data_IF_927764257457
#
_entry.id   IF_927764257457
#
_cell.length_a   1.000
_cell.length_b   1.000
_cell.length_c   1.000
_cell.angle_alpha   90.00
_cell.angle_beta   90.00
_cell.angle_gamma   90.00
#
_symmetry.space_group_name_H-M   'P 1'
#
loop_
_entity.id
_entity.type
_entity.pdbx_description
1 polymer ?
#
# COMPACT_ATOMS: atom_id res chain seq x y z
N UNK A 1 -19.37 -34.13 -44.16
CA UNK A 1 -18.11 -33.86 -44.16
C UNK A 1 -18.24 -32.00 -43.72
N UNK A 2 -17.25 -31.83 -43.23
CA UNK A 2 -15.79 -32.08 -42.60
C UNK A 2 -15.15 -30.88 -43.02
N UNK A 3 -14.57 -30.07 -41.51
CA UNK A 3 -15.04 -30.28 -40.27
C UNK A 3 -15.47 -29.01 -39.66
N UNK A 4 -15.72 -29.25 -37.69
CA UNK A 4 -16.30 -28.55 -36.64
C UNK A 4 -15.07 -27.69 -36.04
N UNK A 5 -14.84 -26.25 -36.53
CA UNK A 5 -14.17 -25.67 -35.40
C UNK A 5 -14.70 -25.25 -33.84
N UNK A 6 -14.51 -26.52 -32.91
CA UNK A 6 -14.59 -26.42 -32.06
C UNK A 6 -13.74 -25.16 -31.63
N UNK A 7 -13.62 -24.12 -30.85
CA UNK A 7 -12.99 -23.51 -30.24
C UNK A 7 -12.43 -23.70 -29.05
N UNK A 8 -11.51 -24.10 -28.98
CA UNK A 8 -10.77 -24.83 -27.74
C UNK A 8 -10.58 -23.62 -26.30
N UNK A 9 -11.79 -23.43 -25.55
CA UNK A 9 -11.98 -22.46 -24.39
C UNK A 9 -10.91 -22.76 -23.92
N UNK A 10 -9.88 -21.85 -23.54
CA UNK A 10 -8.65 -22.41 -22.55
C UNK A 10 -9.37 -22.26 -21.10
N UNK A 11 -9.70 -22.82 -20.53
CA UNK A 11 -9.52 -23.46 -19.17
C UNK A 11 -8.43 -22.53 -18.21
N UNK A 12 -9.41 -21.08 -17.94
CA UNK A 12 -7.87 -20.57 -17.04
C UNK A 12 -8.36 -21.38 -15.73
N UNK A 13 -7.42 -22.16 -15.43
CA UNK A 13 -7.50 -23.28 -14.24
C UNK A 13 -5.94 -22.58 -13.32
N UNK A 14 -5.30 -21.26 -14.10
CA UNK A 14 -3.99 -21.25 -13.47
C UNK A 14 -5.17 -20.43 -11.92
N UNK A 15 -4.89 -21.61 -11.22
CA UNK A 15 -4.71 -20.48 -9.18
C UNK A 15 -4.11 -19.89 -9.14
N UNK A 16 -4.85 -18.73 -9.06
CA UNK A 16 -3.94 -17.31 -8.54
C UNK A 16 -3.10 -17.28 -7.24
N UNK A 17 -2.88 -18.79 -6.10
CA UNK A 17 -2.85 -19.03 -5.19
C UNK A 17 -2.93 -20.41 -5.04
N UNK A 18 -1.70 -21.38 -4.30
CA UNK A 18 -0.56 -20.28 -3.36
C UNK A 18 0.62 -19.64 -4.73
N UNK A 19 1.28 -18.95 -4.25
CA UNK A 19 1.52 -17.51 -4.93
C UNK A 19 3.16 -18.35 -5.57
N UNK A 20 3.85 -18.14 -6.92
CA UNK A 20 4.62 -18.58 -7.41
C UNK A 20 6.02 -18.16 -6.32
N UNK A 21 5.85 -17.77 -5.65
CA UNK A 21 7.11 -17.24 -4.14
C UNK A 21 6.87 -18.09 -3.36
N UNK A 22 5.47 -18.84 -3.26
CA UNK A 22 5.68 -20.31 -2.01
C UNK A 22 4.22 -20.02 -1.09
N UNK A 23 3.89 -21.08 -0.51
CA UNK A 23 2.36 -21.18 0.03
C UNK A 23 2.45 -20.15 1.73
N UNK A 24 3.97 -19.73 2.16
CA UNK A 24 4.29 -18.46 3.05
C UNK A 24 4.72 -17.58 3.07
N UNK A 25 4.65 -16.96 1.60
CA UNK A 25 5.05 -15.48 1.30
C UNK A 25 3.42 -15.24 1.70
N UNK A 26 4.18 -13.44 2.12
CA UNK A 26 3.49 -12.55 2.33
C UNK A 26 4.00 -10.86 1.37
N UNK A 27 4.94 -11.06 1.28
CA UNK A 27 5.88 -9.87 -0.09
C UNK A 27 5.57 -9.76 -1.43
N UNK A 28 4.93 -10.83 -2.10
CA UNK A 28 4.57 -11.04 -3.46
C UNK A 28 5.50 -10.43 -4.16
N UNK A 29 4.93 -9.71 -5.31
CA UNK A 29 6.14 -8.56 -6.02
C UNK A 29 7.61 -8.10 -5.15
N UNK A 30 7.45 -7.64 -4.20
CA UNK A 30 8.29 -7.05 -3.37
C UNK A 30 9.88 -8.09 -3.29
N UNK A 31 9.41 -9.23 -3.09
CA UNK A 31 10.35 -10.70 -3.08
C UNK A 31 11.29 -10.26 -5.13
N UNK A 32 10.94 -9.44 -6.06
CA UNK A 32 11.61 -9.09 -7.18
C UNK A 32 12.49 -8.27 -6.99
N UNK A 33 12.48 -7.21 -5.69
CA UNK A 33 13.26 -6.20 -5.38
C UNK A 33 14.84 -6.86 -4.92
N UNK A 34 15.28 -7.08 -5.63
CA UNK A 34 16.95 -8.19 -5.16
C UNK A 34 17.69 -7.31 -5.23
N UNK A 35 19.25 -7.03 -3.82
CA UNK A 35 20.18 -6.70 -4.20
C UNK A 35 20.76 -5.87 -5.34
N UNK A 36 21.03 -6.76 -5.87
CA UNK A 36 21.22 -6.06 -7.67
C UNK A 36 20.76 -5.04 -8.16
N UNK A 37 19.24 -5.29 -8.22
CA UNK A 37 18.05 -3.94 -8.43
C UNK A 37 18.20 -2.85 -7.50
N UNK A 38 19.01 -2.78 -6.53
CA UNK A 38 18.84 -1.55 -5.42
C UNK A 38 19.97 -1.18 -5.37
N UNK A 39 21.68 -1.69 -6.15
CA UNK A 39 22.85 -1.54 -6.79
C UNK A 39 22.38 -0.80 -7.69
N UNK A 40 21.83 -1.43 -8.82
CA UNK A 40 21.45 -0.63 -9.56
C UNK A 40 20.52 0.31 -9.81
N UNK A 41 19.73 0.11 -9.51
CA UNK A 41 19.01 1.52 -9.33
C UNK A 41 19.95 3.07 -8.62
N UNK A 42 20.81 2.76 -7.26
CA UNK A 42 21.52 3.31 -7.17
C UNK A 42 22.49 4.03 -7.92
N UNK A 43 23.24 2.99 -8.73
CA UNK A 43 24.04 3.50 -10.03
C UNK A 43 23.31 4.32 -10.58
N UNK A 44 22.25 4.36 -11.25
CA UNK A 44 21.24 5.39 -12.39
C UNK A 44 21.14 6.69 -11.48
N UNK A 45 21.64 7.15 -10.35
CA UNK A 45 21.73 8.41 -9.77
C UNK A 45 22.88 8.87 -10.54
N UNK A 46 22.83 9.76 -11.51
CA UNK A 46 23.94 10.44 -12.27
C UNK A 46 23.97 12.09 -12.06
N UNK A 47 23.32 12.69 -11.73
CA UNK A 47 22.93 13.89 -11.23
C UNK A 47 22.56 14.95 -10.02
N UNK A 48 22.57 13.60 -9.28
CA UNK A 48 21.92 14.32 -7.69
C UNK A 48 20.28 15.05 -7.96
N UNK A 49 20.04 14.80 -8.31
CA UNK A 49 18.45 15.76 -9.19
C UNK A 49 16.99 14.75 -8.39
N UNK A 50 16.84 15.49 -7.20
CA UNK A 50 15.33 14.90 -6.57
C UNK A 50 13.95 15.77 -7.20
N UNK A 51 13.06 14.36 -7.35
CA UNK A 51 11.51 14.87 -8.02
C UNK A 51 11.16 14.43 -6.86
N UNK A 52 9.64 15.30 -6.30
CA UNK A 52 8.64 14.73 -5.46
C UNK A 52 7.91 14.14 -5.93
N UNK A 53 7.35 13.11 -6.04
CA UNK A 53 5.75 12.29 -6.70
C UNK A 53 4.72 12.57 -5.64
N UNK A 54 4.65 13.04 -4.45
CA UNK A 54 3.90 13.25 -3.83
C UNK A 54 2.71 14.42 -3.75
N UNK A 55 1.95 14.08 -3.83
CA UNK A 55 1.04 15.26 -3.92
C UNK A 55 0.79 15.38 -2.13
N UNK A 56 0.82 17.25 -2.38
CA UNK A 56 0.55 17.45 -0.72
C UNK A 56 -0.68 17.29 -0.52
N UNK A 57 -0.82 16.95 0.96
CA UNK A 57 -1.88 16.34 1.70
C UNK A 57 -2.66 17.76 2.34
N UNK A 58 -4.24 18.11 1.94
CA UNK A 58 -4.82 19.43 2.59
C UNK A 58 -6.12 18.98 2.42
N UNK A 59 -7.22 19.80 3.59
CA UNK A 59 -8.06 18.81 3.45
C UNK A 59 -9.01 18.68 2.09
N UNK A 60 -9.04 19.40 1.13
CA UNK A 60 -9.36 19.43 -0.07
C UNK A 60 -8.45 18.77 -1.35
N UNK A 61 -7.91 17.83 -0.36
CA UNK A 61 -7.24 16.98 -1.51
C UNK A 61 -7.92 16.22 -2.04
N UNK A 62 -7.65 15.67 -3.56
CA UNK A 62 -9.05 15.01 -4.43
C UNK A 62 -8.98 13.71 -3.88
N UNK A 63 -10.16 12.67 -3.33
CA UNK A 63 -10.45 11.49 -2.52
C UNK A 63 -11.52 11.01 -3.12
N UNK A 64 -11.36 9.50 -3.07
CA UNK A 64 -13.06 8.48 -3.07
C UNK A 64 -14.18 9.49 -2.39
N UNK A 65 -14.88 9.18 -3.09
CA UNK A 65 -16.32 9.66 -1.97
C UNK A 65 -16.67 8.78 -0.21
N UNK A 66 -16.54 9.64 0.42
CA UNK A 66 -16.96 9.39 1.99
C UNK A 66 -15.37 8.97 2.67
N UNK A 67 -14.51 9.60 2.03
CA UNK A 67 -12.56 9.03 2.88
C UNK A 67 -12.69 11.15 2.64
N UNK A 68 -12.05 11.21 3.48
CA UNK A 68 -11.30 12.51 4.17
C UNK A 68 -9.85 12.62 4.87
N UNK A 69 -9.43 13.98 4.40
CA UNK A 69 -8.19 14.05 4.79
C UNK A 69 -8.38 15.07 6.39
N UNK A 70 -7.84 15.03 7.82
CA UNK A 70 -8.09 15.90 8.23
C UNK A 70 -6.94 16.23 9.08
N UNK A 71 -6.40 17.68 9.01
CA UNK A 71 -5.47 17.96 10.01
C UNK A 71 -5.81 18.68 11.07
N UNK A 72 -5.54 18.76 12.68
CA UNK A 72 -5.73 19.84 13.63
C UNK A 72 -4.27 20.18 14.27
N UNK A 73 -4.17 21.45 14.72
CA UNK A 73 -3.10 21.64 15.36
C UNK A 73 -3.85 22.37 16.89
N UNK A 74 -2.84 21.36 17.48
CA UNK A 74 -3.51 21.91 19.10
C UNK A 74 -3.01 22.79 19.24
N UNK A 75 -3.73 23.72 20.36
CA UNK A 75 -2.86 25.09 21.51
C UNK A 75 -1.30 24.73 21.52
N UNK A 76 -0.61 25.53 21.50
CA UNK A 76 0.69 25.64 21.81
C UNK A 76 1.23 24.86 23.18
N UNK A 77 1.91 24.37 23.14
CA UNK A 77 2.35 23.67 24.87
C UNK A 77 3.83 24.06 25.30
N UNK A 78 3.86 24.76 26.40
CA UNK A 78 5.07 25.13 27.14
C UNK A 78 5.75 24.39 28.16
N UNK A 79 6.52 24.03 27.98
CA UNK A 79 7.53 23.38 29.08
C UNK A 79 8.10 24.69 30.29
N UNK A 80 7.47 23.44 31.66
CA UNK A 80 7.91 24.57 32.75
C UNK A 80 9.51 24.42 32.93
N UNK A 81 10.43 25.11 32.81
CA UNK A 81 11.51 25.15 33.03
C UNK A 81 12.45 26.40 32.78
N UNK A 82 13.27 27.01 33.12
CA UNK A 82 14.42 28.01 33.05
C UNK A 82 14.69 27.89 30.93
N UNK A 83 14.73 27.17 30.71
CA UNK A 83 15.08 26.79 28.92
C UNK A 83 14.01 27.77 28.02
N UNK A 84 12.84 27.93 28.23
CA UNK A 84 11.77 28.57 27.69
C UNK A 84 10.68 27.30 26.16
N UNK A 85 11.04 26.26 26.62
CA UNK A 85 10.67 25.25 25.63
C UNK A 85 9.22 25.18 25.73
N UNK A 86 8.93 24.90 24.07
CA UNK A 86 7.45 24.83 23.79
C UNK A 86 7.72 23.67 22.85
N UNK A 87 6.31 23.17 22.81
CA UNK A 87 5.80 22.02 21.65
C UNK A 87 4.83 22.43 20.78
N UNK A 88 4.60 22.09 19.77
CA UNK A 88 3.03 22.17 18.83
C UNK A 88 2.73 20.54 18.86
N UNK A 89 1.73 20.32 18.96
CA UNK A 89 1.01 18.61 18.49
C UNK A 89 0.09 18.57 17.34
N UNK A 90 0.71 18.16 16.13
CA UNK A 90 -0.58 18.17 14.89
C UNK A 90 -1.47 16.76 15.12
N UNK A 91 -2.33 16.35 14.96
CA UNK A 91 -3.34 15.05 14.67
C UNK A 91 -3.56 15.37 13.09
N UNK A 92 -3.26 13.67 12.71
CA UNK A 92 -3.99 13.96 11.13
C UNK A 92 -4.95 12.99 11.22
N UNK A 93 -5.99 12.80 10.77
CA UNK A 93 -7.09 11.20 10.53
C UNK A 93 -6.89 11.48 9.25
N UNK A 94 -6.67 10.05 8.59
CA UNK A 94 -7.24 10.25 7.06
C UNK A 94 -7.29 8.30 6.99
N UNK A 95 -8.20 8.16 6.02
CA UNK A 95 -7.84 6.24 5.36
C UNK A 95 -6.35 6.34 5.20
N UNK A 96 -5.53 5.44 5.10
CA UNK A 96 -4.72 5.11 4.46
C UNK A 96 -4.11 5.53 3.05
N UNK A 97 -5.61 5.30 2.68
CA UNK A 97 -5.65 5.35 0.66
C UNK A 97 -5.85 6.84 0.37
N UNK A 98 -5.25 8.09 1.21
CA UNK A 98 -4.90 9.32 0.78
C UNK A 98 -3.87 10.04 0.03
N UNK A 99 -3.99 10.75 -1.01
CA UNK A 99 -3.21 11.19 -1.60
C UNK A 99 -2.78 10.41 -2.40
N UNK A 100 -0.71 10.83 -2.32
CA UNK A 100 0.06 9.56 -3.09
C UNK A 100 -0.16 8.64 -1.85
N UNK A 101 -0.28 7.44 -2.14
CA UNK A 101 -0.30 6.10 -1.37
C UNK A 101 0.19 4.87 -1.87
N UNK A 102 0.29 3.84 -1.24
CA UNK A 102 0.80 2.40 -1.93
C UNK A 102 -0.43 1.91 -1.09
N UNK A 103 -1.39 0.61 -2.06
CA UNK A 103 -2.27 -0.39 -1.16
C UNK A 103 -1.49 -1.56 -1.35
N UNK A 104 -1.49 -1.96 -0.55
CA UNK A 104 -0.54 -3.77 0.29
C UNK A 104 -1.83 -4.61 0.04
N UNK A 105 -0.76 -5.85 -0.08
CA UNK A 105 -1.44 -7.03 -0.75
C UNK A 105 -3.00 -7.54 0.18
N UNK A 106 -3.31 -7.26 1.05
CA UNK A 106 -4.52 -7.07 1.72
C UNK A 106 -5.75 -6.19 0.83
N UNK A 107 -5.41 -5.06 0.60
CA UNK A 107 -6.40 -3.87 0.50
C UNK A 107 -7.70 -5.02 -0.45
N UNK A 108 -7.51 -5.12 -1.63
CA UNK A 108 -8.39 -6.10 -2.33
C UNK A 108 -8.32 -7.86 -2.07
N UNK A 109 -9.26 -8.25 -2.45
CA UNK A 109 -9.80 -9.74 -2.17
C UNK A 109 -10.85 -10.32 -3.19
N UNK A 110 -11.04 -11.33 -3.72
CA UNK A 110 -11.26 -12.22 -4.79
C UNK A 110 -12.37 -13.12 -3.66
N UNK A 111 -13.14 -13.58 -3.68
CA UNK A 111 -13.83 -14.90 -2.85
C UNK A 111 -13.47 -14.69 -1.37
N UNK A 112 -13.64 -13.57 -0.45
CA UNK A 112 -13.33 -13.44 0.85
C UNK A 112 -11.66 -14.25 0.96
N UNK A 113 -10.84 -14.05 -0.08
CA UNK A 113 -9.48 -14.03 -0.12
C UNK A 113 -8.48 -13.02 -0.60
N UNK A 114 -8.18 -12.62 0.30
CA UNK A 114 -6.39 -11.56 -0.43
C UNK A 114 -5.62 -12.40 -0.56
N UNK A 115 -4.43 -11.91 -1.06
CA UNK A 115 -2.80 -12.45 -1.47
C UNK A 115 -2.79 -13.56 -1.11
N UNK A 116 -1.93 -14.56 -2.09
CA UNK A 116 -1.65 -16.12 -1.16
C UNK A 116 -2.75 -16.29 -1.06
N UNK A 117 -3.94 -16.21 -1.07
CA UNK A 117 -5.13 -17.18 -0.47
C UNK A 117 -5.54 -16.54 0.70
N UNK A 118 -4.86 -15.97 1.83
CA UNK A 118 -5.33 -15.62 2.79
C UNK A 118 -6.54 -15.38 3.15
N UNK A 119 -7.36 -15.47 3.84
CA UNK A 119 -9.15 -15.59 4.39
C UNK A 119 -9.23 -14.15 5.14
N UNK A 120 -9.84 -13.22 4.63
CA UNK A 120 -10.53 -12.26 5.53
C UNK A 120 -10.69 -11.93 6.54
N UNK A 121 -11.93 -12.97 7.02
CA UNK A 121 -11.83 -13.20 8.36
C UNK A 121 -11.09 -13.40 9.60
N UNK A 122 -10.00 -14.21 8.62
CA UNK A 122 -9.08 -15.21 9.76
C UNK A 122 -7.48 -14.12 9.76
N UNK A 123 -7.13 -12.68 8.59
CA UNK A 123 -6.42 -11.87 9.29
C UNK A 123 -6.83 -10.39 9.59
N UNK A 124 -8.03 -10.18 9.66
CA UNK A 124 -8.54 -8.52 10.03
C UNK A 124 -8.58 -8.90 11.80
N UNK A 125 -8.23 -7.25 12.20
CA UNK A 125 -7.90 -7.31 13.58
C UNK A 125 -8.71 -5.80 13.78
N UNK A 126 -8.95 -5.29 14.94
CA UNK A 126 -9.40 -4.06 15.16
C UNK A 126 -8.90 -2.92 14.65
N UNK A 127 -7.75 -3.05 14.45
CA UNK A 127 -6.35 -2.10 14.27
C UNK A 127 -5.85 -2.16 12.58
N UNK A 128 -6.34 -2.89 12.07
CA UNK A 128 -5.54 -2.97 10.59
C UNK A 128 -5.55 -4.97 10.15
N UNK A 129 -4.79 -5.44 9.54
CA UNK A 129 -4.73 -7.03 9.07
C UNK A 129 -3.17 -7.65 9.71
N UNK A 130 -3.36 -8.72 9.80
CA UNK A 130 -2.36 -9.61 10.31
C UNK A 130 -1.55 -10.48 8.83
N UNK A 131 -2.06 -9.90 8.01
CA UNK A 131 -1.47 -10.22 6.77
C UNK A 131 -1.66 -9.31 5.68
#
# INVERSE_FOLDING_TARGET
MNDGNTATTATVTDSWWPSRYGAADEAGALNEIGADSVVGAARAVRRGRVYDLAHVLHMDVPAFEGRAFRQELDAPQSVAGPYGLGFVIERVHAPSQMGTHMDALNHLHRNGRTYNGHRVEDITAPYGTTK
#
